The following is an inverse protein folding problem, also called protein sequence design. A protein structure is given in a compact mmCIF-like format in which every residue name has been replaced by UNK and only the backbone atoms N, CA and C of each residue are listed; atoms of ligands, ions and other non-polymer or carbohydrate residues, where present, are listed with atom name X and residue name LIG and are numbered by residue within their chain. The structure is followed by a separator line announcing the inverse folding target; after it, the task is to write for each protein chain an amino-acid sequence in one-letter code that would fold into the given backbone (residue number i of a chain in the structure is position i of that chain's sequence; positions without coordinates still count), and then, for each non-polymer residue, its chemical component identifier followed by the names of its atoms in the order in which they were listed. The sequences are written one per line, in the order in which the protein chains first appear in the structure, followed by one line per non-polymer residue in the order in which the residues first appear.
data_IF_191660094745
#
_entry.id   IF_191660094745
#
_cell.length_a   1.000
_cell.length_b   1.000
_cell.length_c   1.000
_cell.angle_alpha   90.00
_cell.angle_beta   90.00
_cell.angle_gamma   90.00
#
_symmetry.space_group_name_H-M   'P 1'
#
loop_
_entity.id
_entity.type
_entity.pdbx_description
1 polymer ?
#
# COMPACT_ATOMS: atom_id res chain seq x y z
N UNK A 1 -20.39 10.02 -14.71
CA UNK A 1 -20.67 8.47 -14.50
C UNK A 1 -20.95 8.00 -13.51
N UNK A 2 -21.64 7.40 -13.00
CA UNK A 2 -22.71 7.06 -11.48
C UNK A 2 -21.67 7.52 -10.48
N UNK A 3 -22.26 8.39 -9.65
CA UNK A 3 -21.90 8.95 -8.24
C UNK A 3 -22.51 7.76 -7.70
N UNK A 4 -21.97 7.02 -7.11
CA UNK A 4 -22.31 5.62 -5.73
C UNK A 4 -21.95 6.32 -4.92
N UNK A 5 -23.08 7.00 -4.55
CA UNK A 5 -23.06 7.83 -3.11
C UNK A 5 -24.08 6.54 -2.63
N UNK A 6 -23.12 5.44 -1.86
CA UNK A 6 -23.67 5.01 -0.73
C UNK A 6 -23.82 5.10 0.62
N UNK A 7 -24.89 6.05 0.69
CA UNK A 7 -25.40 6.86 2.11
C UNK A 7 -25.19 5.57 2.99
N UNK A 8 -24.33 5.46 3.62
CA UNK A 8 -23.71 4.58 5.05
C UNK A 8 -24.76 4.96 5.86
N UNK A 9 -25.74 4.40 6.12
CA UNK A 9 -26.80 3.96 7.33
C UNK A 9 -26.30 4.60 8.42
N UNK A 10 -26.31 4.89 9.49
CA UNK A 10 -25.81 5.24 11.16
C UNK A 10 -25.61 3.81 11.38
N UNK A 11 -25.21 3.20 11.61
CA UNK A 11 -24.00 1.94 12.59
C UNK A 11 -23.99 2.35 13.57
N UNK A 12 -24.98 1.75 14.93
CA UNK A 12 -25.14 2.44 16.10
C UNK A 12 -23.81 2.45 16.90
N UNK A 13 -23.25 3.05 17.54
CA UNK A 13 -22.30 3.42 18.71
C UNK A 13 -21.15 3.36 18.31
N UNK A 14 -20.37 3.33 17.17
CA UNK A 14 -19.32 3.30 16.70
C UNK A 14 -18.44 4.79 16.93
N UNK A 15 -17.44 4.74 18.10
CA UNK A 15 -16.79 5.64 18.35
C UNK A 15 -15.52 6.00 16.82
N UNK A 16 -16.02 7.56 16.45
CA UNK A 16 -15.41 8.16 14.90
C UNK A 16 -13.84 8.37 15.69
N UNK A 17 -12.69 8.15 15.28
CA UNK A 17 -11.69 8.74 15.66
C UNK A 17 -10.89 10.06 14.81
N UNK A 18 -10.96 10.81 15.51
CA UNK A 18 -10.19 12.04 14.10
C UNK A 18 -8.91 12.51 14.13
N UNK A 19 -7.93 12.22 12.92
CA UNK A 19 -6.93 12.64 12.97
C UNK A 19 -6.44 13.52 11.42
N UNK A 20 -5.47 14.37 11.61
CA UNK A 20 -5.15 15.46 10.43
C UNK A 20 -5.70 14.37 9.01
N UNK A 21 -5.45 13.02 9.18
CA UNK A 21 -5.41 12.76 7.72
C UNK A 21 -6.75 12.41 7.73
N UNK A 22 -8.13 12.09 8.27
CA UNK A 22 -9.18 11.42 8.26
C UNK A 22 -9.92 13.28 7.93
N UNK A 23 -9.29 14.40 8.52
CA UNK A 23 -9.80 15.15 8.37
C UNK A 23 -10.01 16.13 6.44
N UNK A 24 -8.51 15.37 6.29
CA UNK A 24 -8.06 16.13 5.23
C UNK A 24 -9.04 15.44 4.03
N UNK A 25 -9.57 14.48 4.13
CA UNK A 25 -10.88 14.34 2.82
C UNK A 25 -11.60 15.24 2.39
N UNK A 26 -12.53 15.88 4.05
CA UNK A 26 -13.23 16.85 4.18
C UNK A 26 -12.93 18.52 3.84
N UNK A 27 -11.50 18.59 4.45
CA UNK A 27 -10.77 19.71 3.76
C UNK A 27 -10.24 20.00 2.68
N UNK A 28 -10.63 19.15 1.43
CA UNK A 28 -9.70 19.05 0.51
C UNK A 28 -11.13 19.05 -0.57
N UNK A 29 -11.13 19.36 -1.77
CA UNK A 29 -11.96 19.39 -3.11
C UNK A 29 -11.14 18.67 -3.82
N UNK A 30 -11.63 17.85 -5.17
CA UNK A 30 -10.94 16.94 -6.08
C UNK A 30 -10.17 18.18 -6.69
N UNK A 31 -9.32 17.94 -7.03
CA UNK A 31 -8.84 18.86 -8.59
C UNK A 31 -9.41 18.32 -9.76
N UNK A 32 -10.03 19.11 -10.34
CA UNK A 32 -10.39 18.55 -12.05
C UNK A 32 -9.40 18.67 -12.72
N UNK A 33 -10.10 17.04 -13.51
CA UNK A 33 -8.65 16.64 -14.27
C UNK A 33 -8.31 17.24 -15.48
N UNK A 34 -9.13 18.10 -15.76
CA UNK A 34 -8.61 19.26 -16.95
C UNK A 34 -8.08 20.45 -16.62
N UNK A 35 -7.63 20.91 -14.84
CA UNK A 35 -6.99 21.75 -14.44
C UNK A 35 -5.58 21.77 -15.11
N UNK A 36 -5.45 22.34 -15.99
CA UNK A 36 -3.44 22.18 -16.76
C UNK A 36 -3.08 22.82 -15.83
N UNK A 37 -3.06 23.99 -14.80
CA UNK A 37 -2.57 25.07 -13.97
C UNK A 37 -1.79 24.06 -13.29
N UNK A 38 -2.67 22.73 -12.61
CA UNK A 38 -2.23 22.03 -11.16
C UNK A 38 -0.85 20.67 -11.93
N UNK A 39 -0.95 20.55 -13.27
CA UNK A 39 0.07 20.19 -13.71
C UNK A 39 1.27 20.79 -13.99
N UNK A 40 1.31 22.30 -14.56
CA UNK A 40 2.00 22.90 -14.73
C UNK A 40 2.80 23.39 -13.62
N UNK A 41 2.01 23.15 -12.21
CA UNK A 41 2.99 23.74 -11.28
C UNK A 41 3.69 22.53 -10.37
N UNK A 42 3.04 21.63 -10.31
CA UNK A 42 3.86 20.29 -9.89
C UNK A 42 5.06 20.12 -11.20
N UNK A 43 4.81 20.21 -12.28
CA UNK A 43 6.03 19.89 -12.91
C UNK A 43 7.20 21.15 -12.73
N UNK A 44 6.85 22.20 -12.59
CA UNK A 44 7.85 23.59 -12.31
C UNK A 44 8.31 23.59 -10.99
N UNK A 45 7.47 23.08 -10.28
CA UNK A 45 7.95 22.36 -8.64
C UNK A 45 8.72 21.30 -8.22
N UNK A 46 9.07 20.41 -9.57
CA UNK A 46 9.59 19.20 -9.34
C UNK A 46 10.55 20.01 -10.42
N UNK A 47 12.06 19.67 -9.81
CA UNK A 47 13.48 20.02 -10.45
C UNK A 47 13.58 19.19 -11.85
N UNK A 48 12.71 18.45 -12.26
CA UNK A 48 12.74 17.73 -13.24
C UNK A 48 12.46 18.49 -14.59
N UNK A 49 13.41 18.39 -15.65
CA UNK A 49 13.19 18.80 -16.96
C UNK A 49 11.97 18.16 -17.48
N UNK A 50 11.23 19.40 -17.96
CA UNK A 50 10.42 18.63 -19.39
C UNK A 50 10.29 17.28 -20.48
N UNK A 51 11.68 17.34 -20.47
CA UNK A 51 12.61 16.71 -21.53
C UNK A 51 12.75 15.17 -20.63
N UNK A 52 13.34 15.38 -18.86
CA UNK A 52 12.94 14.18 -18.33
C UNK A 52 11.62 13.32 -18.12
N UNK A 53 10.82 14.16 -17.52
CA UNK A 53 9.51 13.96 -17.31
C UNK A 53 8.41 13.20 -18.60
N UNK A 54 8.99 13.76 -20.02
CA UNK A 54 8.58 13.12 -21.19
C UNK A 54 9.22 11.71 -21.59
N UNK A 55 10.20 11.81 -21.13
CA UNK A 55 11.48 10.24 -21.54
C UNK A 55 11.01 9.20 -20.64
N UNK A 56 10.72 10.02 -19.34
CA UNK A 56 10.33 8.87 -18.53
C UNK A 56 8.14 8.65 -18.40
N UNK A 57 7.49 9.35 -19.26
CA UNK A 57 6.26 8.77 -19.30
C UNK A 57 6.36 8.05 -20.49
N UNK A 58 7.55 8.56 -21.88
CA UNK A 58 7.53 7.49 -22.65
C UNK A 58 7.99 5.90 -22.51
N UNK A 59 8.93 6.08 -21.57
CA UNK A 59 9.41 4.98 -20.69
C UNK A 59 8.53 4.00 -20.16
N UNK A 60 7.37 4.70 -19.48
CA UNK A 60 6.62 3.74 -18.25
C UNK A 60 5.09 4.06 -19.23
N UNK A 61 5.49 3.88 -20.49
CA UNK A 61 3.82 3.30 -21.89
C UNK A 61 4.64 2.74 -22.39
N UNK A 62 6.00 2.40 -22.70
CA UNK A 62 6.77 1.36 -23.37
C UNK A 62 6.81 0.00 -21.99
N UNK A 63 7.29 0.80 -21.09
CA UNK A 63 6.93 -0.67 -20.04
C UNK A 63 6.08 -1.24 -19.82
N UNK A 64 4.75 -0.33 -19.97
CA UNK A 64 3.30 -0.52 -19.20
C UNK A 64 2.80 -1.72 -20.71
N UNK A 65 3.39 -1.33 -22.08
CA UNK A 65 3.03 -1.81 -23.49
C UNK A 65 4.08 -3.38 -23.42
N UNK A 66 5.19 -3.02 -23.17
CA UNK A 66 5.76 -4.58 -22.94
C UNK A 66 5.20 -5.43 -21.63
N UNK A 67 5.00 -5.00 -20.72
CA UNK A 67 4.15 -5.64 -19.73
C UNK A 67 3.04 -6.24 -20.32
N UNK A 68 1.99 -5.50 -21.28
CA UNK A 68 0.75 -5.86 -21.41
C UNK A 68 1.08 -7.30 -22.64
N UNK A 69 1.59 -6.87 -23.37
CA UNK A 69 2.32 -7.72 -24.57
C UNK A 69 3.17 -9.00 -24.20
N UNK A 70 3.78 -8.96 -23.15
CA UNK A 70 4.79 -10.28 -22.38
C UNK A 70 3.26 -10.86 -21.51
N UNK A 71 2.46 -10.17 -21.26
CA UNK A 71 1.45 -10.78 -19.66
C UNK A 71 1.77 -10.89 -18.84
N UNK A 72 2.75 -10.07 -18.27
CA UNK A 72 2.97 -9.61 -17.37
C UNK A 72 2.40 -8.10 -16.58
N UNK A 73 0.96 -7.92 -16.97
CA UNK A 73 0.30 -6.98 -16.59
C UNK A 73 -0.56 -7.58 -15.45
N UNK A 74 -0.74 -9.23 -15.13
CA UNK A 74 -1.51 -9.28 -14.21
C UNK A 74 -0.48 -9.38 -12.91
N UNK A 75 -1.17 -8.49 -11.74
CA UNK A 75 -0.66 -9.08 -10.28
C UNK A 75 -1.11 -10.49 -10.22
N UNK A 76 -0.13 -11.24 -10.24
CA UNK A 76 -0.57 -12.68 -10.01
C UNK A 76 -1.77 -13.09 -9.00
N UNK A 77 -2.94 -12.96 -9.75
CA UNK A 77 -4.08 -12.90 -8.97
C UNK A 77 -3.65 -14.61 -8.16
N UNK A 78 -3.73 -14.10 -6.56
CA UNK A 78 -3.57 -14.62 -6.05
C UNK A 78 -4.56 -15.87 -5.69
N UNK A 79 -4.55 -17.09 -5.22
CA UNK A 79 -5.69 -18.04 -5.40
C UNK A 79 -7.01 -17.89 -4.84
N UNK A 80 -8.01 -18.38 -5.57
CA UNK A 80 -8.94 -18.33 -5.11
C UNK A 80 -9.82 -19.23 -3.63
N UNK A 81 -9.43 -18.16 -2.58
CA UNK A 81 -9.83 -19.11 -1.64
C UNK A 81 -10.41 -18.03 -0.35
N UNK A 82 -11.22 -18.56 0.16
CA UNK A 82 -12.13 -18.04 1.11
C UNK A 82 -11.25 -17.53 2.44
N UNK A 83 -10.16 -18.46 2.71
CA UNK A 83 -9.75 -18.20 4.04
C UNK A 83 -8.47 -18.04 3.90
N UNK A 84 -7.86 -17.42 4.24
CA UNK A 84 -6.48 -17.00 4.05
C UNK A 84 -5.55 -17.63 5.43
N UNK A 85 -3.89 -17.87 5.15
CA UNK A 85 -3.18 -19.03 6.58
C UNK A 85 -2.93 -17.97 7.42
N UNK A 86 -2.65 -18.25 8.49
CA UNK A 86 -2.43 -17.24 10.16
C UNK A 86 -1.06 -18.19 10.24
N UNK A 87 0.50 -17.22 10.30
CA UNK A 87 1.71 -17.76 10.65
C UNK A 87 1.69 -16.69 12.11
N UNK A 88 2.31 -16.46 13.23
CA UNK A 88 2.30 -16.24 14.54
C UNK A 88 3.81 -16.28 14.36
N UNK A 89 4.45 -15.14 14.48
CA UNK A 89 6.16 -15.49 14.95
C UNK A 89 6.11 -14.46 16.77
N UNK A 90 5.27 -13.68 16.57
CA UNK A 90 5.30 -12.75 18.20
C UNK A 90 6.24 -11.84 18.12
N UNK A 91 6.72 -10.98 16.63
CA UNK A 91 7.77 -9.98 16.51
C UNK A 91 7.71 -9.49 17.22
N UNK A 92 8.84 -8.37 17.68
CA UNK A 92 9.10 -7.57 19.10
C UNK A 92 9.93 -6.77 17.96
N UNK A 93 9.93 -5.37 18.56
CA UNK A 93 10.78 -4.40 17.82
C UNK A 93 12.09 -4.22 18.07
N UNK A 94 12.69 -4.30 17.72
CA UNK A 94 14.23 -4.54 17.21
C UNK A 94 14.89 -5.70 16.76
N UNK A 95 13.83 -7.03 16.72
CA UNK A 95 14.28 -7.99 16.06
C UNK A 95 14.05 -7.95 14.32
N UNK A 96 15.63 -8.66 14.09
CA UNK A 96 15.62 -9.04 12.25
C UNK A 96 14.92 -9.85 11.69
N UNK A 97 13.98 -9.63 10.60
CA UNK A 97 13.32 -10.34 9.58
C UNK A 97 13.75 -10.23 8.57
N UNK A 98 13.28 -11.40 7.57
CA UNK A 98 13.30 -11.48 6.17
C UNK A 98 12.13 -11.22 5.48
N UNK A 99 11.72 -10.88 4.51
CA UNK A 99 10.49 -10.72 3.85
C UNK A 99 10.55 -11.94 3.43
N UNK A 100 9.56 -12.86 3.29
CA UNK A 100 9.41 -13.69 2.40
C UNK A 100 9.67 -12.84 0.73
N UNK A 101 9.66 -14.67 -0.27
CA UNK A 101 9.69 -14.55 -1.36
C UNK A 101 8.46 -13.94 -2.34
N UNK A 102 8.36 -13.09 -3.08
CA UNK A 102 6.98 -12.80 -3.55
C UNK A 102 5.74 -14.13 -3.77
N UNK A 103 6.93 -15.42 -4.55
CA UNK A 103 5.64 -16.22 -4.50
C UNK A 103 4.87 -16.73 -2.97
N UNK A 104 5.86 -17.02 -2.51
CA UNK A 104 5.61 -17.51 -0.60
C UNK A 104 4.83 -16.32 -0.41
N UNK A 105 4.52 -15.03 -0.68
CA UNK A 105 3.89 -14.25 -0.23
C UNK A 105 2.33 -14.58 -0.91
N UNK A 106 2.46 -14.94 -2.29
CA UNK A 106 1.50 -14.84 -2.88
C UNK A 106 0.58 -15.70 -2.82
N UNK A 107 1.19 -16.77 -2.53
CA UNK A 107 0.37 -18.21 -2.02
C UNK A 107 -0.24 -18.09 -0.23
N UNK A 108 -0.12 -16.50 -0.48
CA UNK A 108 -0.64 -16.32 1.23
C UNK A 108 -1.79 -15.30 0.97
N UNK A 109 -2.25 -15.02 -0.46
CA UNK A 109 -3.32 -14.12 -0.56
C UNK A 109 -4.44 -14.33 -1.28
N UNK A 110 -5.62 -13.75 -0.79
CA UNK A 110 -6.80 -14.20 -1.33
C UNK A 110 -6.77 -13.77 -2.99
N UNK A 111 -8.23 -13.89 -3.37
CA UNK A 111 -8.40 -13.56 -5.14
C UNK A 111 -8.08 -11.55 -5.25
N UNK A 112 -8.24 -11.05 -4.18
CA UNK A 112 -8.21 -9.35 -4.17
C UNK A 112 -6.93 -9.01 -3.95
N UNK A 113 -5.88 -10.41 -3.49
CA UNK A 113 -4.45 -10.19 -3.44
C UNK A 113 -4.73 -9.63 -1.75
N UNK A 114 -5.04 -9.92 -0.31
CA UNK A 114 -5.08 -9.49 0.54
C UNK A 114 -5.33 -10.59 1.47
N UNK A 115 -4.16 -10.41 2.48
CA UNK A 115 -4.62 -11.94 3.53
C UNK A 115 -5.17 -11.16 5.10
N UNK A 116 -6.52 -11.66 5.04
CA UNK A 116 -7.29 -10.81 6.61
C UNK A 116 -7.70 -9.86 6.53
N UNK A 117 -7.93 -9.23 5.32
CA UNK A 117 -8.32 -7.71 4.98
C UNK A 117 -7.37 -6.89 4.76
N UNK A 118 -5.95 -7.23 5.01
CA UNK A 118 -4.76 -6.08 4.36
C UNK A 118 -4.27 -6.95 3.19
N UNK A 119 -4.00 -5.78 2.35
CA UNK A 119 -3.81 -6.10 0.85
C UNK A 119 -2.31 -5.44 0.99
N UNK A 120 -1.85 -7.04 0.13
CA UNK A 120 -0.09 -6.78 -0.84
C UNK A 120 -0.56 -5.94 -1.43
N UNK A 121 0.51 -4.83 -1.57
CA UNK A 121 0.50 -3.35 -2.41
C UNK A 121 1.90 -3.93 -3.13
N UNK A 122 1.38 -3.36 -4.48
CA UNK A 122 2.19 -3.49 -5.44
C UNK A 122 3.74 -2.90 -5.25
N UNK A 123 3.74 -1.66 -4.56
CA UNK A 123 5.20 -1.25 -4.54
C UNK A 123 6.02 -2.43 -3.25
N UNK A 124 5.15 -3.10 -2.30
CA UNK A 124 5.98 -3.95 -1.13
C UNK A 124 6.59 -5.12 -1.87
N UNK A 125 6.19 -5.36 -3.30
CA UNK A 125 7.41 -6.49 -3.94
C UNK A 125 8.66 -6.10 -4.17
N UNK A 126 9.04 -4.53 -4.35
CA UNK A 126 10.52 -4.35 -4.33
C UNK A 126 11.12 -4.94 -2.92
N UNK A 127 10.63 -4.96 -1.92
CA UNK A 127 11.28 -5.30 -0.76
C UNK A 127 11.10 -6.98 -0.56
N UNK A 128 10.75 -7.87 -1.42
CA UNK A 128 10.51 -9.31 -0.94
C UNK A 128 12.12 -9.58 -1.14
N UNK A 129 12.78 -10.76 -0.12
CA UNK A 129 14.06 -10.86 -0.32
C UNK A 129 15.13 -10.13 0.93
N UNK A 130 14.19 -9.25 0.76
CA UNK A 130 14.91 -8.39 1.74
C UNK A 130 15.13 -8.43 3.09
N UNK A 131 15.94 -8.31 3.92
CA UNK A 131 16.23 -8.10 5.55
C UNK A 131 15.92 -6.85 6.07
N UNK A 132 15.23 -6.53 7.08
CA UNK A 132 14.99 -5.63 7.98
C UNK A 132 14.42 -5.46 9.49
N UNK A 133 14.56 -4.67 9.89
CA UNK A 133 14.11 -4.80 11.50
C UNK A 133 13.45 -3.92 11.67
N UNK A 134 12.64 -5.09 12.53
CA UNK A 134 10.82 -4.85 13.06
C UNK A 134 10.82 -3.06 13.90
N UNK A 135 10.71 -2.22 13.34
CA UNK A 135 10.32 -0.89 13.95
C UNK A 135 9.09 -0.97 15.01
N UNK A 136 8.04 -1.45 14.76
CA UNK A 136 7.31 -1.54 16.00
C UNK A 136 5.83 -2.79 15.23
N UNK A 137 5.05 -3.00 16.80
CA UNK A 137 4.40 -3.98 16.21
C UNK A 137 2.76 -2.68 16.69
N UNK A 138 1.77 -3.29 15.60
CA UNK A 138 0.61 -2.46 15.29
C UNK A 138 -0.57 -3.10 15.78
N UNK A 139 -1.43 -3.16 16.69
CA UNK A 139 -2.48 -2.99 17.14
C UNK A 139 -3.67 -3.43 16.50
N UNK A 140 -3.57 -1.41 16.89
CA UNK A 140 -4.93 -0.65 16.22
C UNK A 140 -4.29 0.13 15.60
N UNK A 141 -5.36 0.75 14.37
CA UNK A 141 -4.99 2.12 13.52
C UNK A 141 -6.43 2.61 13.09
N UNK A 142 -6.69 4.08 12.59
CA UNK A 142 -7.68 4.77 12.38
C UNK A 142 -7.79 4.44 10.81
N UNK A 143 -8.76 3.69 10.17
CA UNK A 143 -9.17 3.56 9.41
C UNK A 143 -9.52 4.82 8.15
N UNK A 144 -8.36 5.75 7.19
CA UNK A 144 -9.10 6.91 7.54
C UNK A 144 -9.75 7.01 6.63
N UNK A 145 -10.47 6.60 5.36
CA UNK A 145 -11.75 6.76 5.00
C UNK A 145 -12.86 6.96 5.87
N UNK A 146 -12.79 6.00 7.04
CA UNK A 146 -14.06 5.85 7.91
C UNK A 146 -14.24 6.67 9.17
N UNK A 147 -12.82 6.83 9.70
CA UNK A 147 -12.41 7.97 10.56
C UNK A 147 -12.47 6.00 11.77
N UNK A 148 -13.06 5.01 11.67
CA UNK A 148 -13.40 4.26 12.75
C UNK A 148 -11.77 3.57 13.08
N UNK A 149 -11.22 3.63 13.90
CA UNK A 149 -10.40 2.06 14.95
C UNK A 149 -10.94 0.88 14.66
N UNK A 150 -9.37 0.23 14.05
CA UNK A 150 -9.71 -0.85 13.42
C UNK A 150 -8.57 -1.80 13.90
N UNK A 151 -8.80 -2.94 14.53
CA UNK A 151 -8.10 -3.84 15.07
C UNK A 151 -7.03 -4.80 14.01
N UNK A 152 -5.72 -4.47 14.08
CA UNK A 152 -4.79 -5.40 13.35
C UNK A 152 -4.29 -6.61 14.07
N UNK A 153 -4.51 -7.66 13.86
CA UNK A 153 -3.63 -9.26 14.59
C UNK A 153 -2.74 -9.29 13.34
N UNK A 154 -1.24 -9.73 14.00
CA UNK A 154 0.19 -10.72 13.62
C UNK A 154 0.12 -9.25 12.81
N UNK A 155 0.80 -7.74 13.18
CA UNK A 155 0.81 -6.81 12.26
C UNK A 155 2.11 -5.92 13.08
N UNK A 156 3.19 -5.66 12.11
CA UNK A 156 3.98 -4.87 12.38
C UNK A 156 4.38 -3.88 11.41
N UNK A 157 5.55 -3.13 11.54
CA UNK A 157 6.16 -1.73 10.61
C UNK A 157 7.73 -2.34 10.63
N UNK A 158 8.26 -2.29 9.71
CA UNK A 158 9.72 -2.32 8.86
C UNK A 158 10.10 -0.85 9.09
N UNK A 159 11.56 -0.94 9.72
CA UNK A 159 12.24 -0.13 9.26
C UNK A 159 13.23 0.32 7.77
N UNK A 160 12.94 1.70 7.67
CA UNK A 160 13.05 1.86 5.90
C UNK A 160 12.51 1.52 5.09
N UNK A 161 10.96 1.23 5.04
CA UNK A 161 10.40 0.11 4.41
C UNK A 161 9.19 1.23 3.99
N UNK A 162 8.74 1.67 2.70
CA UNK A 162 7.99 2.94 3.15
C UNK A 162 7.28 2.79 1.23
N UNK A 163 5.73 3.59 1.49
CA UNK A 163 5.55 3.19 -0.10
C UNK A 163 6.05 4.94 -0.82
N UNK A 164 6.85 4.15 -2.01
CA UNK A 164 7.05 5.44 -3.17
C UNK A 164 5.90 6.01 -3.75
N UNK A 165 4.75 5.14 -3.50
CA UNK A 165 3.61 6.15 -4.34
C UNK A 165 3.56 6.06 -5.69
N UNK A 166 4.33 5.04 -6.28
CA UNK A 166 4.08 4.96 -7.90
C UNK A 166 3.08 4.35 -8.58
N UNK A 167 2.57 3.96 -7.55
CA UNK A 167 1.42 2.38 -7.82
C UNK A 167 -0.38 3.41 -7.46
N UNK A 168 0.56 4.72 -6.86
CA UNK A 168 -0.83 5.81 -6.34
C UNK A 168 -0.34 6.86 -6.71
N UNK A 169 -0.37 7.36 -8.33
CA UNK A 169 -0.59 8.59 -8.87
C UNK A 169 0.98 9.26 -8.85
N UNK A 170 1.88 8.66 -8.29
CA UNK A 170 3.28 9.86 -7.63
C UNK A 170 2.51 10.04 -6.20
N UNK A 171 2.03 9.47 -5.60
CA UNK A 171 1.68 9.82 -3.97
C UNK A 171 2.81 9.77 -3.19
N UNK A 172 3.34 11.66 -2.52
CA UNK A 172 4.17 11.70 -1.30
C UNK A 172 4.13 11.80 -0.36
N UNK A 173 2.79 10.56 -0.01
CA UNK A 173 2.71 10.51 1.66
C UNK A 173 3.91 9.75 2.32
N UNK A 174 4.65 9.03 1.24
CA UNK A 174 5.40 7.87 2.00
C UNK A 174 5.45 7.00 3.49
N UNK A 175 4.54 6.90 3.17
CA UNK A 175 3.72 6.06 4.35
C UNK A 175 4.27 4.42 4.59
N UNK A 176 4.26 4.11 5.70
CA UNK A 176 4.41 3.06 5.93
C UNK A 176 4.08 1.96 5.45
N UNK A 177 4.65 1.16 5.63
CA UNK A 177 4.05 -0.43 4.95
C UNK A 177 3.75 -0.95 6.41
N UNK A 178 2.78 -2.07 6.52
CA UNK A 178 1.75 -2.57 7.69
C UNK A 178 2.32 -3.79 6.98
N UNK A 179 3.05 -4.71 7.67
CA UNK A 179 3.13 -6.39 7.19
C UNK A 179 2.14 -7.00 8.50
N UNK A 180 1.98 -8.02 7.66
CA UNK A 180 1.66 -9.34 8.03
C UNK A 180 2.70 -10.40 8.37
N UNK A 181 2.73 -11.29 10.20
CA UNK A 181 3.54 -11.63 10.40
C UNK A 181 3.73 -12.97 9.82
N UNK A 182 3.00 -13.65 8.99
CA UNK A 182 2.69 -14.64 7.83
C UNK A 182 3.78 -14.24 6.68
N UNK A 183 4.04 -13.07 6.21
CA UNK A 183 4.92 -12.52 5.25
C UNK A 183 6.59 -12.13 5.22
N UNK A 184 6.84 -12.47 6.66
CA UNK A 184 8.11 -12.05 7.45
C UNK A 184 8.52 -13.99 7.85
N UNK A 185 10.17 -13.93 7.85
CA UNK A 185 10.96 -14.90 8.37
C UNK A 185 11.63 -14.55 9.71
N UNK A 186 11.65 -15.14 10.96
CA UNK A 186 12.67 -14.59 11.65
C UNK A 186 13.90 -15.30 11.37
N UNK A 187 14.45 -14.29 11.66
CA UNK A 187 15.93 -14.51 11.42
C UNK A 187 16.85 -14.55 12.86
N UNK A 188 17.58 -16.02 12.88
CA UNK A 188 17.59 -16.62 14.40
C UNK A 188 19.25 -15.41 13.77
N UNK A 189 20.26 -14.69 14.68
CA UNK A 189 21.33 -14.20 14.56
C UNK A 189 22.51 -14.90 14.74
N UNK A 190 23.65 -15.40 14.26
CA UNK A 190 24.76 -15.65 14.25
C UNK A 190 25.76 -14.90 14.97
#
# INVERSE_FOLDING_TARGET
MKDNNSEKKPAGNRRTFYCQAVSLLNASRPVHVCDVRHYFWEMNSSKESLGTAFLKRLWGIFQFKIRILFGLTEYPLAADRKVTPVEKLNLSPGEIVEIKSLQEILETLDSEGRNRGLQFMPEMMNYCGGRYRVFKRVERIIFEATGEMISLKDTVILENVYCDGKAHNGCQRNCFFIWKEIWLKRIVGN
#
